data_IF_193182102692
#
_entry.id   IF_193182102692
#
_cell.length_a   1.000
_cell.length_b   1.000
_cell.length_c   1.000
_cell.angle_alpha   90.00
_cell.angle_beta   90.00
_cell.angle_gamma   90.00
#
_symmetry.space_group_name_H-M   'P 1'
#
loop_
_entity.id
_entity.type
_entity.pdbx_description
1 polymer ?
#
# COMPACT_ATOMS: atom_id res chain seq x y z
N UNK A 1 -6.04 10.58 5.91
CA UNK A 1 -6.42 10.88 4.20
C UNK A 1 -8.13 11.24 4.42
N UNK A 2 -8.87 10.91 4.89
CA UNK A 2 -10.41 11.24 4.77
C UNK A 2 -10.71 11.90 4.80
N UNK A 3 -10.02 12.86 6.78
CA UNK A 3 -9.90 14.44 6.85
C UNK A 3 -9.19 15.46 6.52
N UNK A 4 -8.52 15.29 5.26
CA UNK A 4 -7.41 15.92 5.03
C UNK A 4 -5.77 15.75 5.59
N UNK A 5 -5.81 15.11 6.44
CA UNK A 5 -4.49 15.40 7.50
C UNK A 5 -3.39 14.04 6.08
N UNK A 6 -2.02 14.50 6.54
CA UNK A 6 -1.41 13.49 5.75
C UNK A 6 -1.17 12.56 6.04
N UNK A 7 -0.41 11.69 5.21
CA UNK A 7 -0.23 10.23 4.94
C UNK A 7 1.05 10.41 4.23
N UNK A 8 1.84 9.00 5.21
CA UNK A 8 2.87 8.40 4.20
C UNK A 8 3.01 7.37 3.63
N UNK A 9 3.62 7.29 2.52
CA UNK A 9 3.20 5.77 2.08
C UNK A 9 5.02 5.31 1.17
N UNK A 10 5.16 4.30 1.20
CA UNK A 10 6.84 3.31 0.86
C UNK A 10 6.51 2.57 -0.01
N UNK A 11 6.98 2.85 -1.14
CA UNK A 11 7.56 1.78 -2.15
C UNK A 11 8.15 0.77 -1.60
N UNK A 12 7.39 -0.38 -2.25
CA UNK A 12 8.59 -1.70 -1.59
C UNK A 12 8.97 -2.21 -2.94
N UNK A 13 10.20 -2.84 -2.77
CA UNK A 13 11.47 -3.41 -3.77
C UNK A 13 11.49 -4.87 -3.56
N UNK A 14 10.99 -5.30 -2.64
CA UNK A 14 11.80 -6.60 -3.05
C UNK A 14 10.11 -7.60 -3.28
N UNK A 15 9.11 -6.97 -3.22
CA UNK A 15 7.34 -7.32 -3.40
C UNK A 15 7.21 -7.29 -4.34
N UNK A 16 6.89 -8.03 -5.98
CA UNK A 16 6.72 -7.29 -7.02
C UNK A 16 5.55 -8.20 -7.85
N UNK A 17 4.85 -7.31 -8.61
CA UNK A 17 3.85 -8.36 -9.67
C UNK A 17 4.10 -8.05 -11.10
N UNK A 18 4.12 -9.15 -11.94
CA UNK A 18 4.51 -9.19 -13.15
C UNK A 18 3.51 -9.80 -14.04
N UNK A 19 3.46 -9.28 -14.84
CA UNK A 19 2.60 -9.51 -16.13
C UNK A 19 3.13 -9.84 -17.07
N UNK A 20 2.67 -11.03 -18.13
CA UNK A 20 2.84 -11.22 -19.57
C UNK A 20 1.77 -11.33 -20.32
N UNK A 21 2.39 -10.82 -21.65
CA UNK A 21 0.63 -10.72 -22.39
C UNK A 21 1.06 -11.67 -23.30
N UNK A 22 0.19 -12.72 -23.53
CA UNK A 22 0.66 -13.91 -24.67
C UNK A 22 -0.93 -14.01 -26.14
N UNK A 23 -0.03 -14.48 -26.95
CA UNK A 23 -1.66 -14.56 -27.99
C UNK A 23 -2.43 -15.69 -27.81
N UNK A 24 -3.94 -15.14 -28.17
CA UNK A 24 -4.70 -16.10 -27.56
C UNK A 24 -5.74 -16.28 -29.09
N UNK A 25 -6.32 -17.63 -28.87
CA UNK A 25 -7.57 -17.42 -30.19
C UNK A 25 -9.07 -17.29 -30.24
N UNK A 26 -9.09 -16.83 -28.91
CA UNK A 26 -10.36 -15.77 -28.87
C UNK A 26 -10.12 -14.03 -28.53
N UNK A 27 -10.98 -13.26 -29.23
CA UNK A 27 -10.51 -11.94 -28.80
C UNK A 27 -10.76 -11.67 -26.96
N UNK A 28 -9.95 -10.87 -26.83
CA UNK A 28 -10.08 -10.61 -25.26
C UNK A 28 -11.13 -9.77 -25.55
N UNK A 29 -11.89 -9.86 -24.26
CA UNK A 29 -12.99 -9.02 -24.46
C UNK A 29 -13.23 -8.58 -22.36
N UNK A 30 -13.82 -7.20 -22.16
CA UNK A 30 -13.82 -7.21 -20.79
C UNK A 30 -14.74 -7.88 -19.86
N UNK A 31 -14.42 -9.00 -19.48
CA UNK A 31 -15.88 -9.35 -18.82
C UNK A 31 -15.91 -9.05 -17.25
N UNK A 32 -14.92 -8.53 -16.55
CA UNK A 32 -15.48 -8.22 -15.19
C UNK A 32 -15.20 -6.79 -14.90
N UNK A 33 -15.65 -5.73 -13.92
CA UNK A 33 -14.78 -4.15 -13.67
C UNK A 33 -13.77 -4.64 -12.29
N UNK A 34 -13.38 -5.14 -12.89
CA UNK A 34 -11.88 -5.69 -11.78
C UNK A 34 -10.95 -4.34 -12.56
N UNK A 35 -9.49 -4.32 -11.80
CA UNK A 35 -9.12 -3.27 -12.05
C UNK A 35 -7.87 -3.78 -13.20
N UNK A 36 -7.49 -4.89 -13.41
CA UNK A 36 -6.38 -5.74 -14.32
C UNK A 36 -7.30 -5.63 -15.54
N UNK A 37 -8.56 -5.79 -15.75
CA UNK A 37 -9.55 -5.74 -16.87
C UNK A 37 -9.61 -4.32 -17.49
N UNK A 38 -9.74 -3.24 -16.61
CA UNK A 38 -10.35 -1.90 -17.08
C UNK A 38 -8.39 -1.37 -17.74
N UNK A 39 -7.37 -2.10 -16.82
CA UNK A 39 -5.85 -1.85 -17.18
C UNK A 39 -5.41 -1.98 -18.52
N UNK A 40 -6.13 -3.21 -19.31
CA UNK A 40 -5.96 -3.53 -20.27
C UNK A 40 -6.62 -3.53 -21.17
N UNK A 41 -8.04 -2.95 -20.89
CA UNK A 41 -8.91 -2.05 -22.22
C UNK A 41 -8.73 -0.67 -22.03
N UNK A 42 -8.23 0.28 -21.02
CA UNK A 42 -7.81 1.65 -20.97
C UNK A 42 -6.51 1.79 -21.95
N UNK A 43 -5.49 0.35 -21.81
CA UNK A 43 -4.30 0.45 -22.73
C UNK A 43 -4.53 0.04 -24.44
N UNK A 44 -5.58 -1.07 -24.53
CA UNK A 44 -6.19 -1.37 -25.59
C UNK A 44 -6.87 -0.41 -26.40
N UNK A 45 -7.98 0.61 -26.29
CA UNK A 45 -8.80 1.91 -26.66
C UNK A 45 -7.27 3.25 -26.25
N UNK A 46 -6.47 2.98 -26.11
CA UNK A 46 -5.32 4.17 -26.07
C UNK A 46 -4.64 3.67 -27.33
N UNK A 47 -4.19 2.93 -27.68
CA UNK A 47 -3.19 2.44 -28.57
C UNK A 47 -4.46 1.85 -29.95
N UNK A 48 -5.78 2.30 -29.86
CA UNK A 48 -6.84 2.14 -30.82
C UNK A 48 -6.86 1.37 -31.62
N UNK A 49 -6.59 -0.16 -30.34
CA UNK A 49 -6.71 -1.53 -30.66
C UNK A 49 -8.48 -2.16 -30.30
N UNK A 50 -8.75 -2.57 -31.30
CA UNK A 50 -10.46 -2.55 -31.69
C UNK A 50 -10.37 -4.07 -31.26
N UNK A 51 -9.74 -4.95 -31.81
CA UNK A 51 -9.51 -6.59 -31.61
C UNK A 51 -8.52 -6.90 -31.56
N UNK A 52 -8.28 -7.29 -29.89
CA UNK A 52 -6.98 -8.03 -29.29
C UNK A 52 -6.91 -9.30 -29.04
N UNK A 53 -6.30 -9.96 -29.63
CA UNK A 53 -5.92 -11.67 -29.26
C UNK A 53 -4.94 -11.69 -28.53
N UNK A 54 -5.40 -11.49 -27.26
CA UNK A 54 -4.50 -11.41 -26.42
C UNK A 54 -4.82 -12.66 -25.39
N UNK A 55 -4.15 -13.00 -24.07
CA UNK A 55 -4.36 -13.34 -22.73
C UNK A 55 -3.39 -13.18 -21.43
N UNK A 56 -4.02 -11.98 -20.36
CA UNK A 56 -2.87 -11.96 -19.80
C UNK A 56 -2.50 -12.72 -18.60
N UNK A 57 -1.60 -12.98 -18.03
CA UNK A 57 -1.05 -13.93 -17.13
C UNK A 57 -0.01 -12.89 -16.09
N UNK A 58 -0.89 -13.27 -14.68
CA UNK A 58 -0.13 -12.64 -13.87
C UNK A 58 0.46 -13.46 -12.79
N UNK A 59 1.43 -12.78 -12.14
CA UNK A 59 2.35 -13.26 -10.84
C UNK A 59 2.31 -12.38 -10.25
N UNK A 60 1.71 -12.71 -8.97
CA UNK A 60 1.88 -11.49 -7.61
C UNK A 60 2.23 -11.99 -6.48
N UNK A 61 3.36 -11.51 -6.05
CA UNK A 61 3.98 -11.42 -4.89
C UNK A 61 2.92 -10.89 -3.83
N UNK A 62 2.32 -9.84 -4.31
CA UNK A 62 1.55 -8.68 -3.38
C UNK A 62 0.20 -9.43 -2.94
N UNK A 63 -0.65 -9.44 -1.45
CA UNK A 63 -1.70 -10.15 -1.18
C UNK A 63 -2.72 -9.39 -1.53
N UNK A 64 -4.05 -9.50 -2.19
CA UNK A 64 -5.05 -8.37 -2.34
C UNK A 64 -5.50 -8.18 -1.12
N UNK A 65 -6.15 -7.21 -1.53
CA UNK A 65 -6.46 -6.40 -0.39
C UNK A 65 -6.51 -6.41 1.00
N UNK A 66 -4.78 -6.08 0.99
CA UNK A 66 -3.80 -5.99 2.35
C UNK A 66 -3.42 -4.46 2.66
N UNK A 67 -4.38 -3.55 1.87
CA UNK A 67 -3.48 -2.42 1.77
C UNK A 67 -2.26 -2.21 1.47
N UNK A 68 -1.69 -2.79 0.45
CA UNK A 68 -0.04 -3.07 -0.24
C UNK A 68 -0.25 -2.40 -1.38
N UNK A 69 -1.61 -1.70 -1.77
CA UNK A 69 -1.22 -1.60 -3.45
C UNK A 69 -1.31 -2.55 -3.92
N UNK A 70 -2.00 -3.68 -3.94
CA UNK A 70 -1.67 -4.76 -5.30
C UNK A 70 -2.61 -3.97 -6.30
N UNK A 71 -3.84 -3.51 -6.00
CA UNK A 71 -4.07 -3.25 -7.35
C UNK A 71 -3.98 -2.51 -8.24
N UNK A 72 -2.95 -0.79 -8.12
CA UNK A 72 -2.10 -0.33 -8.52
C UNK A 72 -1.27 -1.18 -8.90
N UNK A 73 -0.30 -2.11 -8.35
CA UNK A 73 0.42 -2.73 -9.23
C UNK A 73 0.29 -3.53 -10.37
N UNK A 74 -0.93 -4.29 -9.92
CA UNK A 74 -1.29 -5.58 -10.82
C UNK A 74 -1.34 -4.38 -12.17
N UNK A 75 -2.37 -3.16 -12.15
CA UNK A 75 -2.77 -2.53 -13.18
C UNK A 75 -1.79 -1.51 -13.95
N UNK A 76 -0.65 -1.34 -12.72
CA UNK A 76 0.86 -1.11 -14.05
C UNK A 76 1.42 -2.07 -14.40
N UNK A 77 1.89 -3.15 -13.75
CA UNK A 77 2.23 -4.07 -14.45
C UNK A 77 1.57 -4.90 -15.91
N UNK A 78 0.17 -4.93 -15.86
CA UNK A 78 -0.77 -5.22 -17.05
C UNK A 78 -0.35 -4.56 -18.21
N UNK A 79 -0.46 -3.00 -17.75
CA UNK A 79 -0.28 -1.48 -19.01
C UNK A 79 1.01 -1.57 -19.55
N UNK A 80 1.65 -1.77 -18.66
CA UNK A 80 3.28 -2.00 -19.32
C UNK A 80 3.44 -3.12 -20.30
N UNK A 81 2.90 -4.19 -19.69
CA UNK A 81 2.67 -5.50 -20.46
C UNK A 81 2.09 -5.48 -21.97
N UNK A 82 1.11 -4.93 -22.00
CA UNK A 82 0.18 -4.04 -23.12
C UNK A 82 1.02 -3.84 -24.29
N UNK A 83 1.87 -2.45 -23.90
CA UNK A 83 2.26 -1.73 -24.53
C UNK A 83 4.13 -2.04 -25.15
N UNK A 84 4.35 -3.09 -24.30
CA UNK A 84 5.47 -3.82 -24.61
C UNK A 84 5.36 -4.70 -25.61
N UNK A 85 4.28 -5.83 -25.32
CA UNK A 85 3.45 -6.60 -26.85
C UNK A 85 3.41 -5.89 -27.80
N UNK A 86 2.68 -4.62 -28.01
CA UNK A 86 2.53 -4.01 -29.20
C UNK A 86 3.50 -3.05 -29.64
N UNK A 87 4.68 -3.55 -29.19
CA UNK A 87 5.93 -2.45 -29.29
C UNK A 87 5.48 -0.93 -29.49
N UNK A 88 4.86 -0.44 -28.45
CA UNK A 88 4.43 0.62 -28.43
C UNK A 88 5.30 1.36 -27.20
N UNK A 89 5.75 3.06 -27.34
CA UNK A 89 6.54 3.56 -26.31
C UNK A 89 4.93 4.13 -25.09
N UNK A 90 5.71 3.85 -23.73
CA UNK A 90 5.06 4.47 -22.73
C UNK A 90 5.49 5.40 -21.68
N UNK A 91 5.33 6.69 -21.87
CA UNK A 91 5.62 7.64 -20.74
C UNK A 91 5.07 7.31 -19.41
N UNK A 92 5.61 8.23 -18.62
CA UNK A 92 5.67 7.97 -17.03
C UNK A 92 3.66 8.85 -16.87
N UNK A 93 3.37 9.95 -17.92
CA UNK A 93 2.29 10.35 -17.21
C UNK A 93 1.13 9.72 -18.08
N UNK A 94 0.81 9.11 -19.23
CA UNK A 94 0.10 7.78 -19.93
C UNK A 94 0.28 6.98 -19.29
N UNK A 95 0.97 6.45 -18.17
CA UNK A 95 0.92 5.03 -17.72
C UNK A 95 0.26 5.81 -16.48
N UNK A 96 0.46 6.89 -15.72
CA UNK A 96 -0.46 7.37 -14.51
C UNK A 96 -1.53 7.98 -15.19
N UNK A 97 -2.25 7.92 -15.99
CA UNK A 97 -3.31 8.37 -16.69
C UNK A 97 -4.01 7.27 -16.65
N UNK A 98 -3.47 6.12 -17.44
CA UNK A 98 -4.05 4.79 -17.48
C UNK A 98 -4.08 3.83 -16.08
N UNK A 99 -3.40 3.75 -14.93
CA UNK A 99 -3.37 3.48 -13.62
C UNK A 99 -4.71 4.05 -13.19
N UNK A 100 -4.66 5.84 -12.82
CA UNK A 100 -5.77 6.36 -12.73
C UNK A 100 -7.09 5.95 -12.99
N UNK A 101 -7.04 5.62 -14.15
CA UNK A 101 -8.60 5.11 -14.20
C UNK A 101 -8.81 3.72 -14.17
N UNK A 102 -8.16 2.90 -13.95
CA UNK A 102 -8.31 1.57 -14.19
C UNK A 102 -8.48 1.22 -12.49
N UNK A 103 -7.77 1.69 -11.49
CA UNK A 103 -8.24 2.42 -9.98
C UNK A 103 -9.69 2.81 -9.66
N UNK A 104 -10.45 3.55 -10.55
CA UNK A 104 -11.65 4.34 -10.50
C UNK A 104 -12.48 3.47 -10.44
N UNK A 105 -12.37 2.47 -10.91
CA UNK A 105 -13.25 0.80 -11.14
C UNK A 105 -13.21 0.54 -9.79
N UNK A 106 -12.22 0.21 -9.22
CA UNK A 106 -12.25 -0.40 -7.47
C UNK A 106 -12.37 0.78 -6.63
N UNK A 107 -11.96 1.55 -6.92
CA UNK A 107 -12.32 2.86 -5.80
C UNK A 107 -13.19 3.66 -6.51
N UNK A 108 -14.60 3.88 -5.57
CA UNK A 108 -15.58 5.04 -5.91
C UNK A 108 -14.47 6.32 -6.21
N UNK A 109 -13.61 6.64 -5.69
CA UNK A 109 -12.96 7.93 -5.21
C UNK A 109 -11.56 7.42 -5.09
N UNK A 110 -10.62 7.00 -5.66
CA UNK A 110 -9.26 6.63 -5.62
C UNK A 110 -8.33 7.84 -5.27
N UNK A 111 -7.17 7.96 -4.49
CA UNK A 111 -6.78 9.20 -3.67
C UNK A 111 -5.25 8.99 -4.73
N UNK A 112 -5.34 8.35 -5.45
CA UNK A 112 -3.76 8.36 -5.83
C UNK A 112 -2.97 8.08 -5.70
N UNK A 113 -2.90 7.75 -4.43
CA UNK A 113 -1.57 7.25 -3.44
C UNK A 113 -0.93 6.09 -3.92
N UNK A 114 -1.39 5.31 -4.52
CA UNK A 114 -1.04 3.41 -4.15
C UNK A 114 -0.36 3.39 -5.43
N UNK A 115 -0.94 4.20 -6.67
CA UNK A 115 -0.14 4.49 -8.03
C UNK A 115 0.53 5.30 -7.58
N UNK A 116 0.77 6.46 -7.42
CA UNK A 116 2.10 7.46 -7.36
C UNK A 116 3.28 6.57 -6.64
N UNK A 117 2.82 5.94 -5.27
CA UNK A 117 4.12 5.42 -4.56
C UNK A 117 4.33 4.15 -5.57
N UNK A 118 4.01 3.45 -6.12
CA UNK A 118 4.20 1.73 -7.11
C UNK A 118 4.95 2.55 -8.34
N UNK A 119 4.92 3.76 -8.68
CA UNK A 119 5.58 4.35 -9.55
C UNK A 119 6.54 5.49 -9.39
N UNK A 120 6.96 5.31 -7.93
CA UNK A 120 7.89 6.17 -7.59
C UNK A 120 9.37 5.10 -6.55
N UNK A 121 10.37 6.00 -6.51
CA UNK A 121 11.87 5.20 -6.08
C UNK A 121 11.56 5.83 -4.77
N UNK A 122 10.83 6.52 -4.30
CA UNK A 122 10.78 7.04 -2.91
C UNK A 122 9.52 7.10 -1.92
N UNK A 123 10.05 7.41 -0.91
CA UNK A 123 8.63 7.56 -0.34
C UNK A 123 8.01 8.82 -0.61
N UNK A 124 6.81 8.44 0.02
CA UNK A 124 5.78 9.63 -0.64
C UNK A 124 4.59 10.12 0.69
N UNK A 125 5.16 11.32 1.07
CA UNK A 125 4.18 12.06 1.48
C UNK A 125 3.10 12.66 0.77
N UNK A 126 1.83 12.32 1.06
CA UNK A 126 0.23 12.65 0.81
C UNK A 126 -0.42 13.86 1.57
N UNK A 127 -1.15 14.53 0.81
CA UNK A 127 -2.13 15.49 1.62
C UNK A 127 -3.40 15.38 0.41
N UNK A 128 -4.78 14.87 0.80
CA UNK A 128 -5.38 15.14 0.23
C UNK A 128 -6.03 17.02 -0.42
N UNK A 129 -6.04 16.76 -1.67
CA UNK A 129 -6.54 18.16 -2.23
C UNK A 129 -4.89 19.15 -2.19
N UNK A 130 -4.10 18.50 -2.00
CA UNK A 130 -2.64 19.40 -1.75
C UNK A 130 -1.78 19.00 -2.77
N UNK A 131 -1.44 17.91 -2.80
CA UNK A 131 -0.23 17.19 -3.46
C UNK A 131 0.38 15.83 -3.09
N UNK A 132 1.69 15.35 -3.52
CA UNK A 132 2.30 14.80 -3.15
C UNK A 132 3.34 15.12 -3.23
N UNK A 133 4.87 14.93 -1.82
CA UNK A 133 5.83 15.22 -2.29
C UNK A 133 6.57 14.11 -1.51
N UNK A 134 7.59 13.91 -2.73
CA UNK A 134 8.72 12.89 -2.19
C UNK A 134 9.49 13.22 -0.79
N UNK A 135 9.70 12.31 -0.03
CA UNK A 135 10.51 11.72 0.70
C UNK A 135 12.06 11.21 0.35
N UNK A 136 12.69 11.59 1.42
CA UNK A 136 13.96 10.45 1.38
C UNK A 136 13.96 9.53 2.88
N UNK A 137 14.61 8.50 2.77
CA UNK A 137 13.80 7.62 3.54
C UNK A 137 16.07 7.50 4.40
N UNK A 138 16.52 8.14 4.83
CA UNK A 138 18.13 8.87 5.73
C UNK A 138 18.10 7.64 6.38
N UNK A 139 17.25 6.87 7.01
CA UNK A 139 17.63 5.92 8.02
C UNK A 139 17.86 4.30 7.66
N UNK A 140 19.26 3.92 8.09
CA UNK A 140 19.55 2.50 8.12
C UNK A 140 18.90 1.62 9.11
N UNK A 141 17.15 0.92 8.80
CA UNK A 141 16.49 0.63 9.44
C UNK A 141 15.83 -0.93 8.54
N UNK A 142 15.15 -1.94 9.06
CA UNK A 142 14.33 -2.30 8.56
C UNK A 142 12.72 -2.48 8.65
N UNK A 143 12.20 -2.61 7.83
CA UNK A 143 10.53 -2.97 8.17
C UNK A 143 9.80 -4.53 7.99
N UNK A 144 9.84 -4.80 8.96
CA UNK A 144 9.29 -5.99 8.79
C UNK A 144 7.59 -5.86 8.37
N UNK A 145 6.96 -6.92 7.03
CA UNK A 145 5.69 -6.22 7.11
C UNK A 145 5.03 -8.07 7.20
N UNK A 146 3.71 -7.85 7.72
CA UNK A 146 3.24 -8.71 8.43
C UNK A 146 1.30 -8.67 7.86
N UNK A 147 0.97 -9.74 7.01
CA UNK A 147 -0.37 -10.08 6.77
C UNK A 147 -1.26 -11.04 8.02
N UNK A 148 -1.88 -9.97 8.54
CA UNK A 148 -2.73 -10.36 9.50
C UNK A 148 -3.92 -11.84 8.91
N UNK A 149 -4.12 -11.97 7.79
CA UNK A 149 -4.77 -12.82 7.07
C UNK A 149 -6.27 -12.55 6.97
N UNK A 150 -6.59 -11.23 7.45
CA UNK A 150 -7.69 -11.11 7.13
C UNK A 150 -7.84 -9.76 6.49
N UNK A 151 -8.95 -9.71 5.65
CA UNK A 151 -9.04 -8.43 4.30
C UNK A 151 -9.10 -7.32 4.90
N UNK A 152 -8.54 -6.29 4.24
CA UNK A 152 -8.70 -4.69 4.98
C UNK A 152 -10.34 -4.29 4.82
N UNK A 153 -11.07 -3.69 5.17
CA UNK A 153 -12.83 -3.15 4.53
C UNK A 153 -12.13 -1.27 5.25
N UNK A 154 -11.42 -1.15 3.94
CA UNK A 154 -11.79 0.79 3.70
C UNK A 154 -13.01 1.81 3.71
N UNK A 155 -13.85 0.62 2.94
CA UNK A 155 -15.14 1.41 3.01
C UNK A 155 -15.56 1.66 4.27
N UNK A 156 -15.78 0.16 5.01
CA UNK A 156 -16.35 -0.08 6.45
C UNK A 156 -15.92 0.70 7.16
N UNK A 157 -14.30 1.00 6.92
CA UNK A 157 -13.40 1.36 8.14
C UNK A 157 -13.69 3.21 7.95
N UNK A 158 -13.96 3.76 6.89
CA UNK A 158 -14.70 4.95 6.93
C UNK A 158 -15.47 5.14 7.34
N UNK A 159 -17.23 4.36 7.18
CA UNK A 159 -18.60 4.59 7.76
C UNK A 159 -18.23 4.27 9.17
N UNK A 160 -17.31 3.69 10.12
CA UNK A 160 -17.28 3.45 10.88
C UNK A 160 -16.79 4.80 12.06
N UNK A 161 -15.95 5.41 10.94
CA UNK A 161 -15.33 6.79 11.65
C UNK A 161 -16.26 7.58 11.57
N UNK A 162 -17.04 7.59 10.26
CA UNK A 162 -18.07 8.79 9.99
C UNK A 162 -19.29 8.69 10.58
N UNK A 163 -19.28 7.61 11.32
CA UNK A 163 -20.35 7.41 12.23
C UNK A 163 -20.09 8.08 13.98
N UNK A 164 -18.84 7.92 14.22
CA UNK A 164 -18.52 8.68 15.39
C UNK A 164 -18.19 10.01 15.31
N UNK A 165 -18.32 10.68 14.43
CA UNK A 165 -18.15 12.40 13.63
C UNK A 165 -17.01 12.66 14.32
N UNK A 166 -17.33 14.01 15.63
CA UNK A 166 -16.54 14.77 16.32
C UNK A 166 -15.47 14.06 17.33
N UNK A 167 -16.42 12.89 17.32
CA UNK A 167 -15.15 12.56 18.89
C UNK A 167 -13.33 12.30 18.47
N UNK A 168 -13.33 11.23 17.41
CA UNK A 168 -12.30 11.24 16.78
C UNK A 168 -11.90 12.38 15.80
N UNK A 169 -11.93 13.39 16.50
CA UNK A 169 -10.99 14.73 15.17
C UNK A 169 -9.78 14.71 16.04
N UNK A 170 -9.73 14.45 17.59
CA UNK A 170 -8.92 15.01 18.38
C UNK A 170 -7.82 13.74 18.19
N UNK A 171 -7.72 12.44 17.77
CA UNK A 171 -6.96 11.34 17.25
C UNK A 171 -6.23 11.87 15.74
N UNK A 172 -7.48 12.40 14.82
CA UNK A 172 -6.42 12.27 13.78
C UNK A 172 -5.84 13.54 13.81
N UNK A 173 -6.09 14.47 14.58
CA UNK A 173 -4.95 15.85 14.60
C UNK A 173 -4.10 15.29 15.23
N UNK A 174 -4.27 14.39 16.26
CA UNK A 174 -2.60 13.59 16.91
C UNK A 174 -2.31 12.49 15.95
N UNK A 175 -2.50 12.23 15.13
CA UNK A 175 -2.35 10.91 13.56
C UNK A 175 -1.36 12.30 12.82
N UNK A 176 -2.00 13.19 12.50
CA UNK A 176 -1.66 14.49 11.71
C UNK A 176 0.12 15.25 12.53
N UNK A 177 0.14 15.19 13.43
CA UNK A 177 1.17 15.30 14.65
C UNK A 177 2.36 14.72 14.11
N UNK A 178 1.95 13.43 14.33
CA UNK A 178 2.85 12.57 14.63
C UNK A 178 3.50 11.88 13.01
N UNK A 179 2.70 12.18 11.89
CA UNK A 179 3.58 12.25 10.47
C UNK A 179 4.36 13.27 10.54
N UNK A 180 4.54 14.64 10.95
CA UNK A 180 5.16 15.56 11.08
C UNK A 180 6.18 15.45 12.02
N UNK A 181 6.26 14.45 12.67
CA UNK A 181 7.29 13.84 14.16
C UNK A 181 7.70 13.01 13.53
N UNK A 182 7.90 11.99 12.46
CA UNK A 182 8.26 11.07 11.60
C UNK A 182 9.26 11.49 10.38
N UNK A 183 8.62 12.37 10.00
CA UNK A 183 9.52 13.73 8.94
C UNK A 183 10.76 14.06 9.42
N UNK A 184 10.38 14.49 10.83
CA UNK A 184 12.15 15.10 11.87
C UNK A 184 12.67 13.81 12.21
N UNK A 185 12.36 12.59 12.62
CA UNK A 185 12.60 11.58 13.20
C UNK A 185 13.60 10.80 11.68
N UNK A 186 13.10 10.67 10.49
CA UNK A 186 13.78 10.62 9.67
C UNK A 186 14.97 11.88 9.09
N UNK A 187 14.91 12.45 9.14
CA UNK A 187 16.19 14.04 8.85
C UNK A 187 16.85 13.35 9.88
N UNK A 188 16.57 13.43 11.36
CA UNK A 188 17.62 13.34 12.28
C UNK A 188 18.46 12.22 12.21
N UNK A 189 17.89 10.77 11.26
CA UNK A 189 18.33 9.62 11.51
C UNK A 189 17.60 8.77 12.84
N UNK A 190 16.72 9.81 13.76
CA UNK A 190 16.60 8.64 15.12
C UNK A 190 15.69 7.83 14.89
N UNK A 191 15.98 6.43 14.87
CA UNK A 191 15.48 5.44 14.26
C UNK A 191 14.21 5.03 15.49
N UNK A 192 14.74 5.60 17.12
CA UNK A 192 13.91 5.31 18.20
C UNK A 192 12.93 6.16 18.48
N UNK A 193 12.70 7.60 17.78
CA UNK A 193 11.87 8.86 17.58
C UNK A 193 10.64 8.15 16.86
N UNK A 194 11.14 7.63 15.78
CA UNK A 194 10.33 7.11 13.80
C UNK A 194 9.60 6.05 15.17
N UNK A 195 9.86 4.66 15.63
CA UNK A 195 9.21 3.50 16.18
C UNK A 195 8.16 3.85 17.05
N UNK A 196 8.68 5.10 18.25
CA UNK A 196 7.79 5.81 18.80
C UNK A 196 6.84 6.12 18.37
N UNK A 197 6.59 7.12 17.53
CA UNK A 197 5.56 7.70 16.80
C UNK A 197 4.22 6.61 15.75
N UNK A 198 4.97 5.42 15.17
CA UNK A 198 4.54 4.17 14.68
C UNK A 198 3.56 3.98 16.02
N UNK A 199 4.19 3.20 17.30
CA UNK A 199 3.15 2.66 17.71
C UNK A 199 2.20 3.75 18.24
N UNK A 200 2.60 5.16 18.68
CA UNK A 200 1.44 5.83 19.26
C UNK A 200 1.10 6.10 18.32
N UNK A 201 1.01 6.36 16.34
CA UNK A 201 -0.13 6.02 15.50
C UNK A 201 -0.79 4.87 15.64
N UNK A 202 -0.41 3.49 16.13
CA UNK A 202 -1.69 2.48 16.23
C UNK A 202 -2.30 2.79 17.64
N UNK A 203 -1.99 3.15 18.36
CA UNK A 203 -2.54 3.80 19.39
C UNK A 203 -3.96 4.54 18.72
N UNK A 204 -4.23 5.33 18.30
CA UNK A 204 -4.70 6.04 18.02
C UNK A 204 -5.56 5.38 16.71
N UNK A 205 -5.01 5.11 15.92
CA UNK A 205 -6.03 4.11 14.71
C UNK A 205 -6.93 3.00 15.85
N UNK A 206 -6.24 2.49 16.93
CA UNK A 206 -7.30 1.43 17.71
C UNK A 206 -8.22 2.09 18.08
N UNK A 207 -8.26 3.58 18.95
CA UNK A 207 -9.16 4.57 19.63
C UNK A 207 -10.03 5.02 18.65
N UNK A 208 -9.68 5.49 17.72
CA UNK A 208 -10.54 5.37 16.06
C UNK A 208 -11.74 4.57 16.05
N UNK A 209 -11.03 3.09 16.33
CA UNK A 209 -11.54 2.13 15.99
C UNK A 209 -11.25 1.49 14.54
N UNK A 210 -10.70 1.70 13.96
CA UNK A 210 -10.42 0.90 12.78
C UNK A 210 -9.22 0.17 12.63
N UNK A 211 -8.53 -0.30 13.89
CA UNK A 211 -7.83 -1.66 13.90
C UNK A 211 -8.28 -2.94 13.81
N UNK A 212 -7.94 -3.91 14.17
CA UNK A 212 -8.88 -5.26 14.93
C UNK A 212 -7.91 -6.13 15.52
N UNK A 213 -8.21 -7.23 15.97
CA UNK A 213 -7.49 -8.11 17.22
C UNK A 213 -6.67 -8.77 16.52
N UNK A 214 -6.63 -8.88 15.45
CA UNK A 214 -5.38 -9.67 14.86
C UNK A 214 -4.36 -8.70 14.66
N UNK A 215 -4.26 -7.53 14.21
CA UNK A 215 -3.50 -6.63 13.99
C UNK A 215 -3.26 -6.10 15.01
N UNK A 216 -3.81 -6.10 16.02
CA UNK A 216 -3.35 -5.23 17.51
C UNK A 216 -2.46 -6.60 18.55
N UNK A 217 -2.68 -7.77 17.90
CA UNK A 217 -1.95 -9.12 18.34
C UNK A 217 -0.51 -8.98 18.10
N UNK A 218 -0.88 -8.92 16.21
CA UNK A 218 0.47 -8.89 15.74
C UNK A 218 1.92 -7.52 16.00
N UNK A 219 1.10 -6.53 16.30
CA UNK A 219 1.89 -5.38 16.69
C UNK A 219 2.29 -5.69 18.43
N UNK A 220 1.48 -5.95 18.88
CA UNK A 220 2.22 -6.53 20.31
C UNK A 220 3.06 -7.51 20.34
N UNK A 221 3.06 -8.69 19.70
CA UNK A 221 3.97 -9.39 19.17
C UNK A 221 5.53 -8.48 18.60
N UNK A 222 5.28 -7.90 17.85
CA UNK A 222 6.56 -6.99 17.24
C UNK A 222 7.24 -6.52 18.33
N UNK A 223 6.65 -5.77 19.11
CA UNK A 223 6.75 -4.58 20.24
C UNK A 223 7.68 -5.80 21.63
N UNK A 224 6.89 -6.64 22.09
CA UNK A 224 7.50 -8.09 22.69
C UNK A 224 8.56 -8.22 22.45
N UNK A 225 8.72 -8.81 20.91
CA UNK A 225 9.99 -9.27 20.34
C UNK A 225 11.37 -8.24 20.06
N UNK A 226 11.01 -7.24 20.52
CA UNK A 226 11.62 -6.07 20.36
C UNK A 226 12.08 -4.70 18.88
N UNK A 227 10.71 -5.04 18.95
CA UNK A 227 10.43 -3.97 17.92
C UNK A 227 10.78 -2.79 18.34
N UNK A 228 11.59 -1.40 17.51
CA UNK A 228 11.19 0.33 17.94
C UNK A 228 10.35 0.63 17.65
N UNK A 229 9.07 -0.02 16.61
CA UNK A 229 8.05 0.33 16.73
C UNK A 229 7.03 -0.45 15.81
N UNK A 230 5.42 -0.51 16.09
CA UNK A 230 4.83 -1.38 15.12
C UNK A 230 3.24 -0.60 14.98
N UNK A 231 2.32 -0.87 13.76
CA UNK A 231 0.92 0.03 13.48
C UNK A 231 1.02 -1.23 12.35
N UNK A 232 -0.28 -0.81 11.96
CA UNK A 232 -1.47 -1.61 11.52
C UNK A 232 -1.22 -0.01 9.78
N UNK A 233 -1.18 -1.12 8.67
CA UNK A 233 -1.24 -0.53 7.59
C UNK A 233 -2.45 -0.12 6.40
N UNK A 234 -2.79 0.64 5.73
CA UNK A 234 -3.53 0.54 4.99
C UNK A 234 -4.36 1.15 5.80
N UNK A 235 -6.14 0.99 5.21
CA UNK A 235 -7.51 1.55 5.08
C UNK A 235 -7.79 0.88 6.78
N UNK A 236 -7.43 -0.06 7.07
CA UNK A 236 -7.97 -0.96 8.47
C UNK A 236 -9.19 -1.99 8.65
N UNK A 237 -9.02 -2.16 9.27
CA UNK A 237 -10.31 -3.54 9.65
C UNK A 237 -9.32 -4.96 9.08
N UNK A 238 -8.29 -4.54 9.28
CA UNK A 238 -7.60 -5.71 8.17
C UNK A 238 -5.85 -5.51 7.62
N UNK A 239 -5.92 -6.19 7.02
CA UNK A 239 -4.66 -5.83 6.38
C UNK A 239 -3.19 -6.59 6.53
N UNK A 240 -2.40 -5.45 6.88
CA UNK A 240 -1.18 -5.34 7.15
C UNK A 240 -0.21 -5.18 8.92
N UNK A 241 0.58 -5.14 9.26
CA UNK A 241 0.77 -4.61 10.17
C UNK A 241 2.41 -4.21 9.95
N UNK A 242 2.94 -3.22 10.50
CA UNK A 242 4.52 -2.64 9.77
C UNK A 242 5.29 -2.65 11.01
N UNK A 243 6.45 -3.18 11.20
CA UNK A 243 7.25 -3.49 12.14
C UNK A 243 8.42 -2.91 12.11
N UNK A 244 9.24 -1.51 12.55
CA UNK A 244 10.31 -1.23 12.37
C UNK A 244 11.55 -1.78 13.34
N UNK A 245 12.32 -1.87 12.23
CA UNK A 245 13.23 -2.91 13.20
C UNK A 245 14.77 -2.37 12.88
N UNK A 246 15.60 -2.07 13.99
CA UNK A 246 17.19 -1.65 13.71
C UNK A 246 18.31 -2.41 12.94
N UNK A 247 18.10 -3.67 12.30
CA UNK A 247 18.97 -4.54 11.84
C UNK A 247 18.30 -5.45 11.44
N UNK A 248 19.10 -6.47 10.09
CA UNK A 248 18.32 -7.10 9.55
C UNK A 248 18.13 -8.91 10.41
N UNK A 249 19.07 -8.64 11.33
CA UNK A 249 18.82 -9.96 12.49
C UNK A 249 18.05 -10.40 13.04
N UNK A 250 17.66 -9.17 13.71
CA UNK A 250 16.47 -8.81 14.29
C UNK A 250 14.93 -8.70 14.04
N UNK A 251 15.14 -8.36 12.06
CA UNK A 251 14.45 -8.22 11.36
C UNK A 251 13.65 -10.03 10.97
N UNK A 252 14.48 -10.70 10.90
CA UNK A 252 14.37 -12.12 10.46
C UNK A 252 13.74 -12.91 11.93
N UNK A 253 14.67 -12.59 13.15
CA UNK A 253 13.84 -13.09 14.21
C UNK A 253 12.18 -12.88 14.57
N UNK A 254 12.09 -11.36 13.91
CA UNK A 254 10.76 -10.39 14.75
C UNK A 254 9.49 -11.34 13.34
N UNK A 255 10.11 -11.19 12.47
CA UNK A 255 9.15 -12.13 11.51
C UNK A 255 8.74 -13.11 11.55
N UNK A 256 9.60 -14.42 11.98
CA UNK A 256 9.95 -15.61 12.36
C UNK A 256 8.62 -15.67 13.42
N UNK A 257 8.89 -14.81 14.71
CA UNK A 257 7.81 -14.53 15.65
C UNK A 257 6.52 -14.04 15.24
N UNK A 258 6.29 -13.47 14.44
CA UNK A 258 5.45 -13.43 14.28
C UNK A 258 4.53 -14.39 13.36
N UNK A 259 5.06 -14.92 12.34
CA UNK A 259 4.55 -16.13 11.43
C UNK A 259 4.03 -17.00 12.69
N UNK A 260 4.71 -17.20 13.99
CA UNK A 260 4.66 -18.47 14.39
C UNK A 260 3.05 -17.71 15.62
N UNK A 261 2.83 -16.76 15.62
CA UNK A 261 1.84 -16.12 16.16
C UNK A 261 0.61 -15.49 15.41
N UNK A 262 0.90 -16.14 14.32
CA UNK A 262 -0.39 -16.52 13.48
C UNK A 262 -0.52 -15.44 12.27
N UNK A 263 0.49 -14.24 11.67
CA UNK A 263 0.95 -13.87 10.78
C UNK A 263 0.97 -15.03 9.42
N UNK A 264 0.12 -14.56 8.84
CA UNK A 264 -0.24 -15.30 7.20
C UNK A 264 1.27 -15.62 6.73
N UNK A 265 1.86 -14.15 6.60
CA UNK A 265 3.26 -14.32 5.79
C UNK A 265 3.84 -12.87 6.54
N UNK A 266 4.87 -12.69 6.30
CA UNK A 266 5.85 -12.12 6.54
C UNK A 266 6.80 -11.49 5.15
N UNK A 267 7.25 -10.36 5.01
CA UNK A 267 8.12 -9.92 4.29
C UNK A 267 9.44 -8.60 5.00
N UNK A 268 10.51 -8.63 4.46
CA UNK A 268 11.35 -7.54 5.05
C UNK A 268 11.78 -6.73 3.95
N UNK A 269 11.61 -5.45 4.20
CA UNK A 269 11.84 -4.86 3.66
C UNK A 269 12.84 -3.49 4.22
N UNK A 270 14.57 -3.19 3.23
CA UNK A 270 15.40 -2.27 3.63
C UNK A 270 14.62 -0.68 3.29
N UNK A 271 15.13 -0.21 4.76
CA UNK A 271 14.79 1.89 4.24
C UNK A 271 15.50 2.45 3.95
#
# INVERSE_FOLDING_TARGET
MVYGYPAIALPLHHIEVTCQIVPAASPWVLFEDDTLSMAVFASLEHLGIREARIRCKIQSMVPEKRGMGSSAAVSIAAIRAVFDYYQKDLDDETLEILVNRAETIAHMNPSGLDAKTCLSDRAIKFIRNVGFYPMELNVEANLVIADTGIHGNTREAIQKVESKGQEVLSHFHEIGQLTQAVETALKEKNKRALGEALTTCHEQLRAVGVSCEEADHLVAVALENGALGAKMSGGGLGGCVIALVKDPHEAERIAHALEKEGAHHTWIENL
#
